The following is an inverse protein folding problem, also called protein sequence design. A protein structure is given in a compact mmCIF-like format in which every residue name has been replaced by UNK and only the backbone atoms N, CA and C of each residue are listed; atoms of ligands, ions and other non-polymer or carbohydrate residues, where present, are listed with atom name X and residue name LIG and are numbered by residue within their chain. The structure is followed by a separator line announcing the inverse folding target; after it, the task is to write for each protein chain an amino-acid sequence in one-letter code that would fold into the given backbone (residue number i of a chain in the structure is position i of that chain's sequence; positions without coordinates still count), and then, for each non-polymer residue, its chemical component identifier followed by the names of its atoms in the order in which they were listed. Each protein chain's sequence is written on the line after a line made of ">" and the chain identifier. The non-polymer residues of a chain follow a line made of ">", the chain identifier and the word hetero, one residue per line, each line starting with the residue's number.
data_IF_527125826383
#
_entry.id   IF_527125826383
#
_cell.length_a   1.000
_cell.length_b   1.000
_cell.length_c   1.000
_cell.angle_alpha   90.00
_cell.angle_beta   90.00
_cell.angle_gamma   90.00
#
_symmetry.space_group_name_H-M   'P 1'
#
loop_
_entity.id
_entity.type
_entity.pdbx_description
1 polymer ?
#
# COMPACT_ATOMS: atom_id res chain seq x y z
N UNK A 1 -13.28 17.44 -16.33
CA UNK A 1 -12.73 16.17 -15.48
C UNK A 1 -11.31 17.65 -14.91
N UNK A 2 -11.66 17.71 -13.36
CA UNK A 2 -10.85 18.76 -12.73
C UNK A 2 -9.28 17.77 -12.60
N UNK A 3 -8.13 19.07 -12.56
CA UNK A 3 -6.88 18.69 -12.69
C UNK A 3 -6.14 19.34 -11.62
N UNK A 4 -5.55 18.35 -10.38
CA UNK A 4 -4.78 18.81 -9.68
C UNK A 4 -3.59 19.13 -10.11
N UNK A 5 -2.64 20.15 -9.79
CA UNK A 5 -1.36 20.87 -9.90
C UNK A 5 -0.28 20.56 -9.43
N UNK A 6 0.49 19.98 -9.70
CA UNK A 6 2.27 19.86 -8.56
C UNK A 6 2.96 20.86 -8.97
N UNK A 7 3.27 21.57 -7.73
CA UNK A 7 4.50 22.02 -8.37
C UNK A 7 5.30 21.13 -7.09
N UNK A 8 7.16 20.98 -7.86
CA UNK A 8 7.99 20.77 -7.35
C UNK A 8 8.60 21.53 -6.21
N UNK A 9 8.72 21.42 -4.93
CA UNK A 9 9.34 21.66 -3.40
C UNK A 9 10.87 21.20 -3.86
N UNK A 10 11.04 19.48 -3.37
CA UNK A 10 12.19 18.91 -3.66
C UNK A 10 12.37 17.80 -4.37
N UNK A 11 13.69 17.62 -4.88
CA UNK A 11 14.15 16.86 -5.33
C UNK A 11 15.18 15.55 -5.40
N UNK A 12 15.26 14.88 -4.90
CA UNK A 12 16.53 13.80 -4.72
C UNK A 12 16.90 12.68 -5.47
N UNK A 13 17.84 12.42 -5.72
CA UNK A 13 18.80 11.17 -6.62
C UNK A 13 18.51 10.10 -5.87
N UNK A 14 18.43 9.06 -6.00
CA UNK A 14 18.65 7.72 -5.20
C UNK A 14 19.68 6.94 -5.74
N UNK A 15 20.23 6.57 -5.18
CA UNK A 15 21.28 5.92 -5.23
C UNK A 15 20.94 4.36 -5.92
N UNK A 16 21.59 4.05 -7.10
CA UNK A 16 21.17 2.94 -8.04
C UNK A 16 21.20 1.77 -7.29
N UNK A 17 22.21 1.56 -6.12
CA UNK A 17 22.03 0.21 -5.26
C UNK A 17 20.80 -0.10 -4.74
N UNK A 18 19.62 0.92 -4.38
CA UNK A 18 18.25 0.67 -4.19
C UNK A 18 17.52 0.44 -5.02
N UNK A 19 16.51 -0.09 -5.05
CA UNK A 19 15.28 -0.96 -6.08
C UNK A 19 14.52 -0.01 -6.10
N UNK A 20 13.36 0.00 -5.70
CA UNK A 20 11.97 1.16 -5.91
C UNK A 20 11.15 1.69 -4.79
N UNK A 21 10.10 1.79 -4.75
CA UNK A 21 9.26 2.70 -3.92
C UNK A 21 8.25 0.73 -3.46
N UNK A 22 8.16 0.43 -2.10
CA UNK A 22 7.59 -0.35 -2.08
C UNK A 22 6.05 0.32 -1.07
N UNK A 23 6.56 1.27 -0.40
CA UNK A 23 5.60 2.42 0.06
C UNK A 23 6.41 3.17 1.01
N UNK A 24 5.72 4.64 0.92
CA UNK A 24 6.17 5.85 1.21
C UNK A 24 5.11 5.95 2.37
N UNK A 25 6.13 7.22 3.24
CA UNK A 25 5.02 8.36 3.90
C UNK A 25 5.89 9.48 4.44
N UNK A 26 4.63 10.50 4.85
CA UNK A 26 5.29 12.13 4.78
C UNK A 26 4.90 12.31 6.23
N UNK A 27 5.86 12.50 6.66
CA UNK A 27 5.97 13.26 8.49
C UNK A 27 5.29 14.26 8.46
N UNK A 28 4.83 15.22 9.34
CA UNK A 28 4.52 16.41 9.26
C UNK A 28 5.30 17.41 9.32
N UNK A 29 6.52 16.75 9.43
CA UNK A 29 8.29 18.09 9.74
C UNK A 29 8.52 18.27 7.79
N UNK A 30 7.40 17.47 7.14
CA UNK A 30 8.22 17.29 5.73
C UNK A 30 8.89 16.12 5.19
N UNK A 31 9.66 15.80 6.36
CA UNK A 31 10.14 14.19 5.93
C UNK A 31 9.91 13.33 4.71
N UNK A 32 10.28 12.57 4.13
CA UNK A 32 9.56 11.50 3.66
C UNK A 32 10.58 10.01 3.71
N UNK A 33 9.50 9.48 4.11
CA UNK A 33 9.96 8.22 4.37
C UNK A 33 10.09 7.23 2.92
N UNK A 34 10.87 6.63 2.66
CA UNK A 34 10.91 5.77 1.18
C UNK A 34 10.84 3.99 2.03
N UNK A 35 10.66 3.31 1.83
CA UNK A 35 10.35 1.25 2.20
C UNK A 35 11.38 1.14 0.93
N UNK A 36 12.37 0.87 0.87
CA UNK A 36 12.98 0.01 -0.30
C UNK A 36 13.84 -1.06 0.05
N UNK A 37 14.41 -1.94 -0.99
CA UNK A 37 15.41 -2.97 -0.71
C UNK A 37 16.74 -2.88 -1.56
N UNK A 38 17.96 -3.42 -0.91
CA UNK A 38 18.81 -3.00 -2.28
C UNK A 38 18.87 -3.90 -3.45
N UNK A 39 19.04 -3.49 -4.25
CA UNK A 39 19.19 -4.26 -6.13
C UNK A 39 20.20 -5.69 -6.05
N UNK A 40 20.85 -5.52 -5.22
CA UNK A 40 22.39 -6.87 -5.21
C UNK A 40 21.74 -7.94 -4.29
N UNK A 41 21.17 -7.48 -2.91
CA UNK A 41 20.13 -8.30 -2.16
C UNK A 41 18.96 -7.99 -1.51
N UNK A 42 18.07 -9.05 -2.69
CA UNK A 42 16.25 -8.32 -2.46
C UNK A 42 15.93 -8.68 -0.90
N UNK A 43 16.16 -9.08 -0.37
CA UNK A 43 16.12 -9.67 1.30
C UNK A 43 16.22 -8.46 2.35
N UNK A 44 17.35 -7.19 1.86
CA UNK A 44 17.77 -6.31 2.49
C UNK A 44 17.03 -5.16 2.26
N UNK A 45 15.63 -4.91 3.18
CA UNK A 45 15.23 -3.57 3.49
C UNK A 45 15.71 -2.58 4.03
N UNK A 46 15.62 -1.41 4.05
CA UNK A 46 15.39 -0.04 4.26
C UNK A 46 15.07 1.11 4.12
N UNK A 47 14.47 2.48 5.20
CA UNK A 47 14.01 3.16 5.18
C UNK A 47 15.08 4.63 4.74
N UNK A 48 14.60 5.11 3.38
CA UNK A 48 14.93 6.14 3.04
C UNK A 48 14.42 7.17 4.04
N UNK A 49 15.25 8.36 4.79
CA UNK A 49 14.90 9.54 5.71
C UNK A 49 15.09 10.33 4.35
N UNK A 50 14.17 10.93 3.94
CA UNK A 50 14.49 11.72 2.77
C UNK A 50 14.16 13.86 2.95
N UNK A 51 15.11 14.67 3.21
CA UNK A 51 15.00 15.88 3.86
C UNK A 51 15.86 17.19 3.24
N UNK A 52 15.16 18.04 3.52
CA UNK A 52 16.34 19.24 3.11
C UNK A 52 17.46 18.94 3.51
N UNK A 53 18.38 18.31 4.44
CA UNK A 53 19.63 18.31 4.62
C UNK A 53 20.01 16.87 4.13
N UNK A 54 19.08 16.49 3.31
CA UNK A 54 19.61 15.06 2.72
C UNK A 54 18.99 13.71 2.45
N UNK A 55 19.42 13.15 2.16
CA UNK A 55 19.20 11.37 2.51
C UNK A 55 19.72 10.86 3.70
N UNK A 56 18.97 9.82 4.37
CA UNK A 56 19.39 9.46 5.42
C UNK A 56 18.84 7.91 5.09
N UNK A 57 19.94 7.01 5.54
CA UNK A 57 19.32 5.57 5.47
C UNK A 57 19.44 5.39 6.81
N UNK A 58 17.88 4.52 7.01
CA UNK A 58 17.81 3.67 8.43
C UNK A 58 17.54 1.90 8.15
N UNK A 59 18.23 1.25 8.37
CA UNK A 59 18.75 -0.12 8.59
C UNK A 59 17.53 -0.81 9.25
N UNK A 60 16.80 -1.22 8.51
CA UNK A 60 15.17 -2.13 8.58
C UNK A 60 15.26 -3.19 9.13
N UNK A 61 15.87 -4.41 8.14
CA UNK A 61 15.73 -5.67 7.73
C UNK A 61 16.78 -6.34 6.99
N UNK A 62 17.41 -7.66 7.42
CA UNK A 62 17.71 -8.34 6.86
C UNK A 62 16.47 -9.72 6.54
N UNK A 63 15.63 -9.75 5.38
CA UNK A 63 14.93 -10.94 5.55
C UNK A 63 15.06 -12.35 4.99
N UNK A 64 16.68 -12.80 4.19
CA UNK A 64 16.96 -13.42 3.71
C UNK A 64 16.67 -14.93 4.45
N UNK A 65 16.49 -15.00 5.29
CA UNK A 65 15.81 -16.22 6.05
C UNK A 65 14.17 -16.48 6.13
N UNK A 66 13.95 -15.30 5.39
CA UNK A 66 12.12 -15.80 5.08
C UNK A 66 12.09 -15.18 3.65
N UNK A 67 12.15 -15.80 2.38
CA UNK A 67 11.72 -15.46 1.10
C UNK A 67 10.48 -14.63 0.74
N UNK A 68 9.48 -14.77 1.73
CA UNK A 68 8.06 -14.59 1.51
C UNK A 68 7.59 -13.32 2.45
N UNK A 69 8.47 -13.17 3.42
CA UNK A 69 7.18 -12.20 4.55
C UNK A 69 8.07 -10.70 4.11
N UNK A 70 7.56 -9.73 3.44
CA UNK A 70 7.74 -8.68 3.41
C UNK A 70 8.05 -7.41 4.70
N UNK A 71 8.57 -6.87 4.86
CA UNK A 71 8.35 -5.71 5.75
C UNK A 71 7.24 -4.69 5.08
N UNK A 72 6.53 -4.48 6.29
CA UNK A 72 5.40 -3.10 6.34
C UNK A 72 5.70 -1.78 7.14
N UNK A 73 6.38 -0.98 6.27
CA UNK A 73 5.66 0.30 7.06
C UNK A 73 4.53 0.90 7.31
N UNK A 74 4.49 1.78 8.91
CA UNK A 74 3.18 2.12 9.03
C UNK A 74 3.75 3.36 9.44
N UNK A 75 3.40 4.61 9.28
CA UNK A 75 3.64 5.96 10.02
C UNK A 75 2.36 6.00 11.64
N UNK A 76 3.22 6.43 12.29
CA UNK A 76 2.28 6.49 14.11
C UNK A 76 2.72 7.88 14.46
N UNK A 77 1.67 9.02 14.35
CA UNK A 77 1.95 10.35 14.63
C UNK A 77 3.54 11.03 13.85
N UNK A 78 4.46 11.11 14.49
CA UNK A 78 6.01 11.86 13.58
C UNK A 78 6.84 10.57 13.55
N UNK A 79 6.58 9.55 14.00
CA UNK A 79 7.58 8.21 13.72
C UNK A 79 6.83 7.04 13.51
N UNK A 80 7.69 5.98 12.94
CA UNK A 80 7.25 5.32 12.11
C UNK A 80 7.45 3.76 12.42
N UNK A 81 6.78 2.82 12.27
CA UNK A 81 7.22 1.42 12.76
C UNK A 81 7.40 0.47 11.23
N UNK A 82 7.96 -0.23 11.79
CA UNK A 82 8.13 -1.57 10.76
C UNK A 82 7.69 -2.48 11.40
N UNK A 83 6.31 -3.59 10.43
CA UNK A 83 5.92 -4.63 11.04
C UNK A 83 7.05 -5.93 10.21
N UNK A 84 7.72 -6.76 11.30
CA UNK A 84 7.97 -7.85 10.39
C UNK A 84 7.74 -9.17 11.01
N UNK A 85 7.33 -9.98 9.57
CA UNK A 85 7.13 -11.62 9.70
C UNK A 85 5.54 -11.55 10.49
N UNK A 86 4.75 -10.74 10.89
CA UNK A 86 3.95 -10.48 11.97
C UNK A 86 4.01 -10.53 13.16
N UNK A 87 5.38 -10.42 13.30
CA UNK A 87 5.38 -10.93 14.80
C UNK A 87 6.05 -10.28 15.88
N UNK A 88 7.14 -8.96 15.08
CA UNK A 88 7.62 -7.64 15.73
C UNK A 88 6.92 -6.65 15.42
N UNK A 89 6.86 -5.72 16.00
CA UNK A 89 7.00 -4.26 15.40
C UNK A 89 8.76 -3.56 15.71
N UNK A 90 9.74 -2.92 14.90
CA UNK A 90 10.61 -2.35 15.28
C UNK A 90 10.07 -0.42 15.05
N UNK A 91 9.68 0.10 15.88
CA UNK A 91 9.44 1.14 16.18
C UNK A 91 10.52 2.11 16.65
N UNK A 92 10.44 3.36 15.33
CA UNK A 92 11.88 4.36 15.57
C UNK A 92 10.78 5.90 15.68
N UNK A 93 11.73 6.11 16.77
CA UNK A 93 10.89 7.82 17.23
C UNK A 93 12.34 8.40 17.26
N UNK A 94 12.03 9.79 17.13
CA UNK A 94 13.01 10.98 17.01
C UNK A 94 13.89 11.04 15.96
N UNK A 95 15.40 10.38 15.80
CA UNK A 95 16.06 10.79 15.11
C UNK A 95 16.18 9.00 14.34
N UNK A 96 15.45 8.64 15.03
CA UNK A 96 15.42 7.09 13.91
C UNK A 96 16.47 6.43 14.08
N UNK A 97 17.28 6.75 14.93
CA UNK A 97 18.69 5.63 15.32
C UNK A 97 18.59 4.07 15.20
N UNK A 98 17.67 4.18 16.64
CA UNK A 98 17.50 2.87 16.72
C UNK A 98 16.08 2.57 17.24
N UNK A 99 15.67 1.37 16.80
CA UNK A 99 13.71 0.81 17.07
C UNK A 99 14.21 0.26 18.57
N UNK A 100 12.70 0.83 19.11
CA UNK A 100 11.91 0.03 20.15
C UNK A 100 11.66 -1.39 19.35
N UNK A 101 11.82 -2.49 19.98
CA UNK A 101 11.33 -3.85 19.47
C UNK A 101 10.04 -4.28 20.28
N UNK A 102 8.72 -3.90 19.56
CA UNK A 102 7.57 -4.61 20.36
C UNK A 102 7.02 -5.70 19.64
N UNK A 103 7.05 -6.79 20.56
CA UNK A 103 6.59 -8.54 20.25
C UNK A 103 5.18 -8.06 19.98
N UNK A 104 4.24 -8.50 18.78
CA UNK A 104 3.26 -8.41 18.23
C UNK A 104 2.78 -10.12 19.20
N UNK A 105 1.18 -9.72 19.61
CA UNK A 105 0.56 -11.34 19.71
C UNK A 105 0.02 -11.62 18.98
N UNK A 106 -0.17 -13.09 18.73
CA UNK A 106 -1.22 -13.56 18.02
C UNK A 106 -1.79 -15.33 19.00
N UNK A 107 -2.61 -14.63 19.76
CA UNK A 107 -3.21 -15.74 20.71
C UNK A 107 -4.35 -15.66 20.65
N UNK A 108 -4.92 -16.43 20.74
CA UNK A 108 -6.85 -16.26 21.13
C UNK A 108 -6.55 -17.31 22.29
N UNK A 109 -7.66 -16.97 23.78
CA UNK A 109 -7.99 -17.69 24.62
C UNK A 109 -8.29 -19.10 24.13
N UNK A 110 -8.31 -19.35 22.83
CA UNK A 110 -8.77 -21.18 22.47
C UNK A 110 -7.35 -21.80 21.82
N UNK A 111 -6.38 -21.33 22.03
CA UNK A 111 -5.04 -22.06 21.31
C UNK A 111 -4.87 -21.97 20.49
N UNK A 112 -5.57 -21.47 19.23
CA UNK A 112 -5.32 -20.98 18.12
C UNK A 112 -4.80 -19.85 17.65
N UNK A 113 -3.83 -19.44 16.76
CA UNK A 113 -3.74 -18.43 16.38
C UNK A 113 -4.43 -17.30 15.46
N UNK A 114 -4.95 -16.45 15.38
CA UNK A 114 -5.12 -14.93 15.26
C UNK A 114 -5.08 -15.14 13.27
N UNK A 115 -3.61 -14.76 13.19
CA UNK A 115 -3.00 -14.94 11.80
C UNK A 115 -2.55 -16.42 11.62
N UNK A 116 -3.14 -16.71 10.64
CA UNK A 116 -2.60 -18.13 10.67
C UNK A 116 -1.04 -18.52 10.47
N UNK A 117 -0.49 -19.43 10.62
CA UNK A 117 1.28 -19.30 11.20
C UNK A 117 2.07 -19.53 9.52
N UNK A 118 0.82 -20.61 8.38
CA UNK A 118 1.05 -19.90 7.50
C UNK A 118 0.92 -18.87 6.51
N UNK A 119 0.01 -18.00 6.76
CA UNK A 119 0.09 -16.52 6.31
C UNK A 119 1.23 -15.75 5.77
N UNK A 120 1.44 -15.65 4.92
CA UNK A 120 2.97 -14.50 4.50
C UNK A 120 2.57 -13.09 4.15
N UNK A 121 3.25 -12.12 5.21
CA UNK A 121 2.69 -10.70 5.36
C UNK A 121 3.64 -10.62 3.84
N UNK A 122 2.73 -9.24 3.23
CA UNK A 122 2.77 -8.98 2.30
C UNK A 122 3.48 -7.20 1.90
N UNK A 123 4.49 -6.69 1.11
CA UNK A 123 4.10 -5.07 1.29
C UNK A 123 3.11 -4.29 0.71
N UNK A 124 2.53 -3.39 1.84
CA UNK A 124 1.54 -2.70 1.28
C UNK A 124 2.31 -1.42 1.32
N UNK A 125 1.44 -0.36 0.84
CA UNK A 125 1.18 1.00 1.52
C UNK A 125 -0.21 0.71 2.88
N UNK A 126 0.28 1.00 3.73
CA UNK A 126 -0.42 1.09 4.86
C UNK A 126 -0.98 2.25 5.05
N UNK A 127 -1.67 2.37 5.34
CA UNK A 127 -2.77 4.08 5.51
C UNK A 127 -4.24 3.48 6.53
N UNK A 128 -3.34 4.47 8.05
CA UNK A 128 -4.54 4.38 9.67
C UNK A 128 -4.13 5.32 10.30
N UNK A 129 -5.26 6.27 10.53
CA UNK A 129 -5.28 6.91 11.29
C UNK A 129 -5.67 6.91 12.80
N UNK A 130 -5.42 5.55 13.15
CA UNK A 130 -5.76 4.77 14.27
C UNK A 130 -4.97 3.89 14.98
N UNK A 131 -5.26 3.25 15.89
CA UNK A 131 -4.00 2.75 16.92
C UNK A 131 -4.40 1.12 16.17
N UNK A 132 -5.33 0.93 15.25
CA UNK A 132 -5.60 -0.30 14.42
C UNK A 132 -4.98 0.07 13.53
N UNK A 133 -4.27 -0.97 12.72
CA UNK A 133 -3.09 -0.91 11.45
C UNK A 133 -3.43 -2.06 10.51
N UNK A 134 -3.60 -2.04 9.35
CA UNK A 134 -4.60 -2.81 8.08
C UNK A 134 -3.12 -3.56 7.68
N UNK A 135 -2.95 -5.05 7.71
CA UNK A 135 -1.94 -5.51 6.73
C UNK A 135 -2.35 -7.24 6.05
N UNK A 136 -1.69 -6.89 5.37
CA UNK A 136 -2.43 -7.73 3.95
C UNK A 136 -1.64 -8.99 3.67
N UNK A 137 -2.16 -10.19 3.65
CA UNK A 137 -1.41 -11.70 3.81
C UNK A 137 -1.73 -12.40 2.59
N UNK A 138 -0.96 -13.17 2.31
CA UNK A 138 -1.11 -14.34 1.20
C UNK A 138 -1.41 -15.37 2.41
N UNK A 139 -2.07 -16.73 1.69
CA UNK A 139 -2.58 -17.44 2.98
C UNK A 139 -3.56 -18.87 1.88
N UNK A 140 -2.87 -19.91 2.03
CA UNK A 140 -3.17 -20.99 0.93
C UNK A 140 -3.01 -20.88 -0.41
N UNK A 141 -2.84 -19.61 -0.79
CA UNK A 141 -2.51 -19.38 -2.37
C UNK A 141 -1.28 -18.56 -2.26
N UNK A 142 -0.02 -18.79 -2.92
CA UNK A 142 0.96 -18.02 -2.77
C UNK A 142 1.64 -17.58 -3.96
N UNK A 143 0.96 -16.89 -5.00
CA UNK A 143 1.36 -16.01 -6.08
C UNK A 143 2.02 -14.43 -5.66
N UNK A 144 2.35 -13.93 -4.56
CA UNK A 144 2.42 -12.75 -4.60
C UNK A 144 1.36 -11.29 -4.43
N UNK A 145 0.55 -11.75 -4.49
CA UNK A 145 -1.21 -11.04 -4.42
C UNK A 145 -1.67 -11.48 -3.07
N UNK A 146 -1.64 -10.28 -2.47
CA UNK A 146 -2.69 -10.84 -1.05
C UNK A 146 -4.04 -10.67 -0.82
N UNK A 147 -4.81 -11.58 -0.53
CA UNK A 147 -6.10 -11.92 -0.80
C UNK A 147 -6.75 -11.94 1.03
N UNK A 148 -6.07 -11.88 1.82
CA UNK A 148 -6.49 -12.06 3.18
C UNK A 148 -6.02 -10.44 3.92
N UNK A 149 -6.54 -10.36 4.81
CA UNK A 149 -5.93 -9.32 5.44
C UNK A 149 -6.33 -9.47 7.49
N UNK A 150 -5.58 -8.50 8.09
CA UNK A 150 -5.23 -8.67 9.65
C UNK A 150 -5.31 -7.19 9.66
N UNK A 151 -5.96 -7.16 10.99
CA UNK A 151 -6.18 -5.72 11.76
C UNK A 151 -5.16 -5.78 13.01
N UNK A 152 -4.14 -5.32 13.29
CA UNK A 152 -3.23 -5.03 14.25
C UNK A 152 -3.75 -4.18 15.38
N UNK A 153 -4.03 -4.24 16.40
CA UNK A 153 -3.73 -3.42 17.67
C UNK A 153 -2.59 -2.71 17.74
N UNK A 154 -2.35 -1.41 17.88
CA UNK A 154 -0.91 -0.73 18.50
C UNK A 154 -1.43 0.56 19.17
N UNK A 155 -0.02 0.00 20.36
CA UNK A 155 -0.40 1.36 21.33
C UNK A 155 0.96 1.29 22.03
N UNK A 156 1.67 2.33 21.68
CA UNK A 156 3.43 2.48 21.84
C UNK A 156 3.59 2.88 23.68
N UNK A 157 2.71 3.12 24.12
CA UNK A 157 2.29 3.44 25.37
C UNK A 157 2.74 2.69 26.34
N UNK A 158 1.91 1.79 25.84
CA UNK A 158 1.77 -0.06 26.82
C UNK A 158 3.03 -0.66 25.93
N UNK A 159 3.61 -0.63 24.98
CA UNK A 159 4.55 -1.16 24.62
C UNK A 159 3.88 -2.66 23.74
N UNK A 160 2.39 -2.44 23.32
CA UNK A 160 1.50 -3.16 23.20
C UNK A 160 1.30 -3.25 21.59
N UNK A 161 1.11 -4.89 21.08
CA UNK A 161 0.97 -4.94 19.95
C UNK A 161 0.11 -6.49 19.93
N UNK A 162 -1.10 -6.35 19.10
CA UNK A 162 -1.89 -8.05 19.29
C UNK A 162 -3.03 -7.54 17.65
N UNK A 163 -2.71 -8.93 17.36
CA UNK A 163 -3.45 -9.42 15.98
C UNK A 163 -5.09 -9.22 16.56
N UNK A 164 -5.71 -8.67 15.95
CA UNK A 164 -7.60 -8.63 16.54
C UNK A 164 -8.38 -9.73 15.28
N UNK A 165 -7.89 -9.76 14.41
CA UNK A 165 -8.90 -10.38 13.58
C UNK A 165 -8.29 -10.51 11.98
N UNK A 166 -8.32 -11.78 11.23
CA UNK A 166 -7.51 -12.09 10.15
C UNK A 166 -8.95 -12.59 9.24
N UNK A 167 -9.03 -11.48 7.95
CA UNK A 167 -10.25 -11.93 7.37
C UNK A 167 -9.70 -12.02 5.69
N UNK A 168 -10.42 -12.29 5.24
CA UNK A 168 -11.13 -11.74 3.55
C UNK A 168 -12.04 -11.00 2.92
N UNK A 169 -11.85 -10.48 1.81
CA UNK A 169 -13.00 -10.20 1.04
C UNK A 169 -14.36 -10.38 0.81
N UNK A 170 -15.38 -10.45 1.39
CA UNK A 170 -16.69 -11.40 0.70
C UNK A 170 -16.86 -10.70 -0.78
N UNK A 171 -16.68 -11.77 -1.62
CA UNK A 171 -16.96 -11.35 -2.98
C UNK A 171 -18.42 -11.51 -3.27
N UNK A 172 -19.52 -11.97 -2.62
CA UNK A 172 -20.43 -11.60 -2.85
C UNK A 172 -21.13 -10.07 -3.04
N UNK A 173 -20.59 -9.52 -2.35
CA UNK A 173 -21.06 -8.35 -2.23
C UNK A 173 -20.27 -7.34 -3.74
N UNK A 174 -19.58 -8.04 -4.46
CA UNK A 174 -19.45 -7.06 -5.16
C UNK A 174 -20.02 -7.70 -6.93
N UNK A 175 -20.26 -7.01 -7.43
CA UNK A 175 -21.70 -6.76 -8.99
C UNK A 175 -20.77 -8.31 -9.56
N UNK A 176 -19.55 -7.76 -10.21
CA UNK A 176 -18.89 -8.65 -11.43
C UNK A 176 -18.09 -10.19 -10.94
N UNK A 177 -18.03 -10.32 -9.47
CA UNK A 177 -17.67 -11.90 -8.59
C UNK A 177 -18.26 -12.78 -9.69
N UNK A 178 -17.45 -14.24 -9.59
CA UNK A 178 -18.15 -15.32 -10.23
C UNK A 178 -17.70 -16.32 -9.12
N UNK A 179 -19.45 -16.92 -9.07
CA UNK A 179 -20.05 -17.70 -8.47
C UNK A 179 -19.85 -19.21 -8.21
N UNK A 180 -19.06 -19.59 -9.26
CA UNK A 180 -18.29 -20.87 -9.47
C UNK A 180 -17.19 -21.42 -8.87
N UNK A 181 -16.26 -20.39 -8.53
CA UNK A 181 -14.95 -20.64 -7.56
C UNK A 181 -14.88 -20.41 -6.25
N UNK A 182 -14.14 -20.48 -5.50
CA UNK A 182 -14.32 -20.00 -4.35
C UNK A 182 -12.66 -19.24 -4.09
N UNK A 183 -12.28 -18.81 -5.28
CA UNK A 183 -11.10 -17.70 -5.21
C UNK A 183 -11.81 -16.49 -4.80
N UNK A 184 -10.47 -15.90 -4.09
CA UNK A 184 -11.06 -14.51 -2.92
C UNK A 184 -10.61 -13.79 -3.59
N UNK A 185 -10.86 -12.27 -3.95
CA UNK A 185 -10.48 -11.45 -4.33
C UNK A 185 -8.91 -11.08 -4.20
N UNK A 186 -8.45 -10.09 -4.57
CA UNK A 186 -6.71 -9.72 -4.48
C UNK A 186 -6.94 -8.35 -4.32
N UNK A 187 -6.59 -7.95 -3.15
CA UNK A 187 -6.49 -6.53 -2.25
C UNK A 187 -5.05 -6.31 -2.67
N UNK A 188 -5.48 -4.89 -3.18
CA UNK A 188 -4.43 -4.04 -3.72
C UNK A 188 -3.63 -3.15 -2.66
N UNK A 189 -4.76 -2.67 -1.88
CA UNK A 189 -4.17 -1.99 -0.80
C UNK A 189 -5.87 -1.41 0.38
N UNK A 190 -4.96 -1.35 1.90
CA UNK A 190 -5.94 -0.71 2.44
C UNK A 190 -5.51 0.52 3.22
N UNK A 191 -6.96 0.90 3.60
CA UNK A 191 -7.15 2.08 4.42
C UNK A 191 -8.11 2.07 5.35
N UNK A 192 -7.55 2.76 7.06
CA UNK A 192 -8.48 2.90 8.00
C UNK A 192 -8.31 4.35 8.41
N UNK A 193 -9.96 5.31 8.51
CA UNK A 193 -9.82 6.46 8.37
C UNK A 193 -11.42 6.54 9.42
N UNK A 194 -11.61 7.06 10.44
CA UNK A 194 -12.52 6.90 11.53
C UNK A 194 -13.11 6.14 11.46
N UNK A 195 -12.10 4.80 12.02
CA UNK A 195 -12.67 3.52 12.03
C UNK A 195 -13.14 2.80 11.26
N UNK A 196 -13.44 3.57 9.80
CA UNK A 196 -14.17 2.37 8.54
C UNK A 196 -13.05 2.00 7.83
N UNK A 197 -13.20 0.68 7.35
CA UNK A 197 -11.90 0.56 6.41
C UNK A 197 -12.36 0.28 5.09
N UNK A 198 -11.26 0.34 4.29
CA UNK A 198 -11.73 0.80 2.61
C UNK A 198 -10.75 -0.03 2.29
N UNK A 199 -11.44 -0.37 1.18
CA UNK A 199 -10.45 -1.72 0.11
C UNK A 199 -10.36 -1.74 -0.86
N UNK A 200 -9.12 -1.34 -1.98
CA UNK A 200 -9.37 -1.27 -3.23
C UNK A 200 -8.93 -2.98 -3.62
N UNK A 201 -10.10 -3.31 -4.61
CA UNK A 201 -9.47 -4.74 -4.63
C UNK A 201 -9.43 -5.05 -6.55
N UNK A 202 -8.67 -6.04 -6.78
CA UNK A 202 -8.55 -6.35 -8.05
C UNK A 202 -8.92 -7.79 -8.63
N UNK A 203 -10.47 -7.71 -8.84
CA UNK A 203 -10.73 -9.54 -9.32
C UNK A 203 -10.41 -10.70 -8.13
N UNK A 204 -10.97 -11.41 -8.59
CA UNK A 204 -10.46 -12.99 -7.98
C UNK A 204 -9.49 -14.16 -9.24
N UNK A 205 -9.47 -13.90 -10.26
CA UNK A 205 -8.48 -14.66 -11.27
C UNK A 205 -6.88 -14.82 -10.40
N UNK A 206 -6.98 -16.34 -10.40
CA UNK A 206 -5.59 -16.09 -10.16
C UNK A 206 -4.49 -16.15 -10.61
N UNK A 207 -4.82 -16.89 -12.01
CA UNK A 207 -3.45 -16.21 -13.16
C UNK A 207 -3.04 -15.77 -13.61
N UNK A 208 -3.67 -14.30 -13.56
CA UNK A 208 -3.42 -13.30 -14.76
C UNK A 208 -3.64 -12.05 -14.05
N UNK A 209 -4.49 -11.91 -13.08
CA UNK A 209 -5.26 -10.70 -12.30
C UNK A 209 -4.18 -9.27 -12.68
N UNK A 210 -2.81 -8.96 -12.76
CA UNK A 210 -2.21 -8.29 -13.01
C UNK A 210 -1.97 -7.78 -14.68
N UNK A 211 -2.58 -8.74 -15.24
CA UNK A 211 -2.45 -9.20 -16.57
C UNK A 211 -3.71 -8.67 -17.22
N UNK A 212 -3.93 -9.88 -18.41
CA UNK A 212 -4.98 -10.35 -19.23
C UNK A 212 -6.05 -10.45 -18.70
N UNK A 213 -5.82 -11.24 -17.43
CA UNK A 213 -7.13 -11.76 -16.36
C UNK A 213 -8.02 -11.10 -15.59
N UNK A 214 -7.65 -9.92 -15.27
CA UNK A 214 -8.42 -9.26 -14.28
C UNK A 214 -9.85 -8.88 -14.69
N UNK A 215 -10.69 -9.73 -13.70
CA UNK A 215 -12.42 -10.15 -14.02
C UNK A 215 -13.08 -8.47 -14.08
N UNK A 216 -12.73 -7.43 -12.84
CA UNK A 216 -13.13 -6.20 -12.28
C UNK A 216 -11.80 -5.80 -11.20
N UNK A 217 -12.43 -4.27 -11.16
CA UNK A 217 -11.88 -4.00 -9.90
C UNK A 217 -12.96 -3.06 -9.00
N UNK A 218 -12.52 -2.86 -7.90
CA UNK A 218 -13.39 -1.94 -6.97
C UNK A 218 -12.71 -1.38 -6.01
N UNK A 219 -14.01 -0.16 -5.15
CA UNK A 219 -13.26 0.30 -4.41
C UNK A 219 -14.61 0.09 -3.29
N UNK A 220 -14.10 -0.87 -2.11
CA UNK A 220 -15.66 -0.66 -0.89
C UNK A 220 -15.32 -0.12 0.04
N UNK A 221 -16.25 -0.07 1.06
CA UNK A 221 -16.25 -0.11 2.40
C UNK A 221 -16.39 -1.73 2.89
N UNK A 222 -15.57 -2.21 3.91
CA UNK A 222 -15.88 -3.24 4.36
C UNK A 222 -15.72 -3.56 5.83
N UNK A 223 -16.77 -4.03 6.40
CA UNK A 223 -16.62 -4.65 8.22
C UNK A 223 -15.25 -5.42 8.16
N UNK A 224 -14.74 -5.39 9.61
CA UNK A 224 -13.58 -6.03 10.05
C UNK A 224 -13.31 -7.54 9.73
N UNK A 225 -14.80 -8.27 9.42
CA UNK A 225 -14.81 -10.00 8.90
C UNK A 225 -14.83 -9.86 7.13
N UNK A 226 -14.54 -8.37 6.55
CA UNK A 226 -14.46 -8.15 5.06
C UNK A 226 -15.57 -8.36 4.44
N UNK A 227 -16.87 -8.10 4.90
CA UNK A 227 -18.35 -8.17 4.32
C UNK A 227 -17.95 -6.68 3.59
N UNK A 228 -18.29 -6.50 2.69
CA UNK A 228 -18.93 -5.43 1.85
C UNK A 228 -20.40 -4.37 2.14
N UNK A 229 -19.88 -3.19 3.20
CA UNK A 229 -21.19 -2.54 3.91
C UNK A 229 -21.18 -1.22 2.29
N UNK A 230 -20.52 -0.77 1.63
CA UNK A 230 -20.54 -0.02 0.52
C UNK A 230 -19.83 -0.25 -0.34
N UNK A 231 -20.42 0.10 -1.69
CA UNK A 231 -19.61 0.42 -2.70
C UNK A 231 -19.15 1.74 -3.58
N UNK A 232 -18.13 1.97 -3.70
CA UNK A 232 -17.75 3.82 -3.61
C UNK A 232 -17.03 3.73 -5.27
N UNK A 233 -16.87 2.86 -5.43
CA UNK A 233 -16.43 2.34 -7.37
C UNK A 233 -16.52 0.95 -7.62
N UNK A 234 -16.73 0.25 -8.79
CA UNK A 234 -16.89 -0.98 -9.11
C UNK A 234 -16.65 -0.48 -11.01
N UNK A 235 -15.88 -0.93 -11.55
CA UNK A 235 -15.64 -1.66 -12.91
C UNK A 235 -16.87 -2.44 -13.05
N UNK A 236 -17.08 -2.36 -14.47
CA UNK A 236 -17.75 -3.24 -15.38
C UNK A 236 -17.26 -4.53 -15.22
N UNK A 237 -17.68 -5.85 -16.12
CA UNK A 237 -16.95 -6.64 -16.11
C UNK A 237 -15.67 -7.17 -17.05
N UNK A 238 -14.52 -6.58 -17.17
CA UNK A 238 -13.18 -6.88 -17.73
C UNK A 238 -13.29 -7.67 -19.16
N UNK A 239 -13.76 -8.89 -18.92
CA UNK A 239 -13.60 -10.12 -19.80
C UNK A 239 -14.59 -9.85 -20.56
N UNK A 240 -15.40 -9.11 -20.53
CA UNK A 240 -16.99 -9.24 -21.76
C UNK A 240 -16.72 -8.61 -23.01
N UNK A 241 -15.40 -7.55 -22.95
CA UNK A 241 -15.57 -6.37 -24.08
C UNK A 241 -14.45 -6.60 -24.61
N UNK A 242 -13.72 -8.13 -24.39
CA UNK A 242 -12.72 -8.65 -25.40
C UNK A 242 -11.36 -7.50 -25.21
N UNK A 243 -11.15 -6.06 -24.82
CA UNK A 243 -10.68 -5.29 -24.60
C UNK A 243 -9.47 -5.27 -23.48
N UNK A 244 -8.51 -4.85 -23.59
CA UNK A 244 -7.30 -4.93 -22.64
C UNK A 244 -7.55 -3.87 -21.83
N UNK A 245 -7.87 -4.11 -20.84
CA UNK A 245 -7.89 -3.34 -19.49
C UNK A 245 -8.13 -3.53 -18.26
N UNK A 246 -7.98 -2.59 -16.76
CA UNK A 246 -7.79 -3.36 -15.53
C UNK A 246 -6.60 -2.05 -15.05
N UNK A 247 -7.00 -1.91 -13.22
CA UNK A 247 -6.42 -0.69 -12.86
C UNK A 247 -6.14 -1.58 -11.38
N UNK A 248 -4.85 -0.87 -10.92
CA UNK A 248 -4.68 -0.89 -9.65
C UNK A 248 -5.41 0.45 -9.11
N UNK A 249 -5.18 0.18 -7.48
CA UNK A 249 -5.83 0.75 -7.03
C UNK A 249 -4.86 1.53 -5.50
N UNK A 250 -3.82 2.13 -5.06
CA UNK A 250 -3.36 2.62 -3.40
C UNK A 250 -3.48 3.91 -3.03
N UNK A 251 -4.12 3.10 -1.90
CA UNK A 251 -4.55 4.29 -1.05
C UNK A 251 -3.34 5.09 -0.78
N UNK A 252 -3.88 6.89 -0.47
CA UNK A 252 -2.82 7.46 0.03
C UNK A 252 -3.12 8.06 1.53
N UNK A 253 -2.48 8.78 1.68
CA UNK A 253 -2.21 9.27 3.17
C UNK A 253 -3.73 10.45 3.55
N UNK A 254 -4.14 10.59 2.42
CA UNK A 254 -5.22 11.76 1.87
C UNK A 254 -6.47 11.19 1.38
N UNK A 255 -7.70 11.99 1.16
CA UNK A 255 -8.72 11.58 0.41
C UNK A 255 -8.44 10.79 -0.99
N UNK A 256 -7.32 10.66 -1.54
CA UNK A 256 -7.37 10.33 -2.65
C UNK A 256 -6.74 8.49 -3.11
N UNK A 257 -7.04 8.31 -3.55
CA UNK A 257 -6.60 7.07 -4.16
C UNK A 257 -6.10 6.73 -5.36
N UNK A 258 -5.04 6.34 -5.28
CA UNK A 258 -4.15 6.48 -6.83
C UNK A 258 -4.75 5.02 -7.48
N UNK A 259 -4.87 5.61 -8.99
CA UNK A 259 -5.45 4.75 -9.72
C UNK A 259 -4.74 4.49 -11.20
N UNK A 260 -3.71 2.75 -10.93
CA UNK A 260 -2.98 2.94 -11.88
C UNK A 260 -3.51 1.74 -12.83
N UNK A 261 -3.11 2.23 -14.58
CA UNK A 261 -3.89 1.41 -15.37
C UNK A 261 -2.83 0.20 -15.27
N UNK A 262 -3.19 -0.93 -15.82
CA UNK A 262 -2.09 -2.18 -16.14
C UNK A 262 -1.66 -1.91 -17.35
N UNK A 263 -2.42 -1.26 -18.46
CA UNK A 263 -2.05 -1.33 -19.55
C UNK A 263 -1.53 0.20 -19.97
N UNK A 264 -0.10 0.05 -20.98
CA UNK A 264 -0.25 1.58 -21.61
C UNK A 264 -0.92 2.33 -22.99
N UNK A 265 -1.56 0.91 -23.49
CA UNK A 265 -3.12 1.34 -24.70
C UNK A 265 -4.11 1.36 -23.86
N UNK A 266 -4.35 1.39 -22.87
CA UNK A 266 -5.98 1.61 -21.86
C UNK A 266 -6.09 3.12 -22.25
N UNK A 267 -7.50 3.19 -22.18
CA UNK A 267 -8.08 4.23 -22.57
C UNK A 267 -7.27 5.64 -21.75
N UNK A 268 -6.36 5.31 -20.17
CA UNK A 268 -5.58 6.32 -19.90
C UNK A 268 -4.58 6.21 -20.51
N UNK A 269 -3.90 5.59 -21.47
CA UNK A 269 -2.71 5.80 -22.00
C UNK A 269 -1.55 5.60 -21.25
N UNK A 270 -1.59 4.88 -19.82
CA UNK A 270 -0.95 4.42 -19.12
C UNK A 270 -1.16 5.20 -17.76
N UNK A 271 -1.67 6.08 -18.25
CA UNK A 271 -1.22 7.95 -17.10
C UNK A 271 -2.60 7.77 -15.71
N UNK A 272 -1.63 7.64 -14.73
CA UNK A 272 -2.68 7.46 -13.57
C UNK A 272 -3.26 8.59 -13.54
N UNK A 273 -4.61 8.11 -12.56
CA UNK A 273 -5.51 9.38 -11.81
C UNK A 273 -5.45 9.22 -10.35
N UNK A 274 -6.38 10.16 -9.70
CA UNK A 274 -6.67 9.91 -8.47
C UNK A 274 -8.26 9.96 -8.80
N UNK A 275 -8.77 9.11 -7.29
CA UNK A 275 -10.46 9.17 -7.04
C UNK A 275 -10.37 9.80 -5.85
N UNK A 276 -11.28 10.50 -5.78
CA UNK A 276 -11.64 10.96 -4.33
C UNK A 276 -12.30 10.24 -3.45
N UNK A 277 -12.05 10.27 -2.52
CA UNK A 277 -13.20 9.17 -1.17
C UNK A 277 -14.50 9.80 -0.99
N UNK A 278 -14.11 11.09 -0.78
CA UNK A 278 -15.24 11.98 -0.41
C UNK A 278 -15.98 12.73 -1.91
N UNK A 279 -15.37 13.20 -2.87
CA UNK A 279 -16.14 13.74 -3.82
C UNK A 279 -17.17 12.81 -4.83
N UNK A 280 -16.04 11.37 -4.68
CA UNK A 280 -16.24 10.37 -5.39
C UNK A 280 -16.42 10.53 -7.14
N UNK A 281 -15.14 11.37 -7.45
CA UNK A 281 -14.94 11.61 -8.58
C UNK A 281 -13.60 11.43 -9.10
N UNK A 282 -13.15 11.50 -10.46
CA UNK A 282 -11.43 11.01 -11.08
C UNK A 282 -11.38 12.61 -11.10
N UNK A 283 -10.00 12.34 -10.46
CA UNK A 283 -8.87 13.95 -11.15
C UNK A 283 -8.01 13.50 -11.96
N UNK A 284 -7.52 14.11 -12.85
CA UNK A 284 -6.41 13.95 -13.85
C UNK A 284 -5.06 14.51 -12.32
N UNK A 285 -3.91 13.98 -13.29
CA UNK A 285 -2.39 14.72 -12.37
C UNK A 285 -1.63 15.46 -13.19
N UNK A 286 -1.35 16.81 -12.74
CA UNK A 286 -0.76 17.89 -13.90
C UNK A 286 1.25 17.93 -12.45
N UNK A 287 1.67 16.84 -13.34
CA UNK A 287 2.85 16.80 -13.18
C UNK A 287 3.96 17.85 -13.10
N UNK A 288 4.98 18.30 -12.40
CA UNK A 288 6.08 19.37 -13.22
C UNK A 288 6.72 19.33 -13.96
N UNK A 289 7.16 20.42 -14.80
CA UNK A 289 7.93 20.37 -16.11
C UNK A 289 9.03 19.35 -16.35
N UNK A 290 9.49 18.61 -16.81
CA UNK A 290 10.24 17.61 -16.82
C UNK A 290 10.27 16.42 -15.72
N UNK A 291 9.43 15.92 -14.96
CA UNK A 291 8.67 15.16 -14.54
C UNK A 291 7.77 14.19 -15.06
N UNK A 292 7.37 14.07 -16.61
CA UNK A 292 6.52 13.75 -16.90
C UNK A 292 6.41 12.02 -16.70
N UNK A 293 7.61 11.25 -16.75
CA UNK A 293 7.36 10.09 -16.35
C UNK A 293 7.62 9.81 -14.85
N UNK A 294 7.46 10.59 -13.96
CA UNK A 294 6.96 10.59 -12.22
C UNK A 294 6.17 9.83 -12.49
N UNK A 295 5.59 8.33 -11.17
CA UNK A 295 4.32 7.97 -10.72
C UNK A 295 4.62 8.57 -9.42
N UNK A 296 3.16 8.83 -9.34
CA UNK A 296 2.49 9.46 -7.05
C UNK A 296 2.61 8.46 -6.69
N UNK A 297 3.40 8.10 -5.55
CA UNK A 297 3.26 7.69 -4.59
C UNK A 297 2.47 7.13 -3.54
N UNK A 298 2.27 8.97 -2.80
CA UNK A 298 1.49 9.29 -2.01
C UNK A 298 1.20 10.52 -1.95
N UNK A 299 -0.29 11.04 -1.45
CA UNK A 299 -0.35 12.11 -1.30
C UNK A 299 -0.94 12.27 0.58
N UNK A 300 0.08 13.49 1.32
CA UNK A 300 -0.42 13.27 2.47
C UNK A 300 -0.95 14.61 2.84
N UNK A 301 -1.91 15.63 2.93
CA UNK A 301 -2.64 17.01 3.03
C UNK A 301 -2.47 17.63 1.77
N UNK A 302 -1.46 19.01 1.62
CA UNK A 302 -1.55 19.64 0.63
C UNK A 302 -0.20 18.91 -0.20
N UNK A 303 0.82 17.67 -0.10
CA UNK A 303 1.76 17.44 -0.41
C UNK A 303 1.31 15.68 -0.69
N UNK A 304 2.79 15.70 -2.12
CA UNK A 304 2.76 14.98 -2.72
C UNK A 304 4.02 13.86 -3.07
N UNK A 305 4.39 12.77 -2.83
CA UNK A 305 5.27 11.93 -3.22
C UNK A 305 5.29 11.78 -4.54
N UNK A 306 6.01 12.29 -5.70
CA UNK A 306 6.09 11.14 -6.63
C UNK A 306 7.75 10.85 -6.62
N UNK A 307 8.01 9.16 -7.76
CA UNK A 307 9.32 9.02 -7.97
C UNK A 307 9.36 8.16 -9.60
N UNK A 308 10.35 8.49 -9.75
CA UNK A 308 10.92 8.03 -10.94
C UNK A 308 11.90 6.81 -10.80
N UNK A 309 11.74 5.46 -11.50
CA UNK A 309 12.94 4.64 -11.51
C UNK A 309 12.96 4.07 -12.79
N UNK A 310 13.50 4.40 -14.03
CA UNK A 310 14.37 4.34 -15.25
C UNK A 310 15.32 3.65 -15.07
N UNK A 311 15.83 2.58 -16.50
CA UNK A 311 17.15 2.22 -16.01
C UNK A 311 18.17 3.89 -16.36
N UNK A 312 18.92 3.67 -15.27
CA UNK A 312 20.00 4.65 -14.85
C UNK A 312 19.64 6.21 -14.42
N UNK A 313 18.29 6.17 -14.26
CA UNK A 313 17.91 7.33 -13.70
C UNK A 313 16.72 6.94 -12.26
N UNK A 314 17.17 7.25 -10.91
CA UNK A 314 16.29 6.63 -9.58
C UNK A 314 15.52 8.16 -9.23
N UNK A 315 15.12 8.84 -9.02
CA UNK A 315 14.79 10.09 -8.69
C UNK A 315 13.54 9.63 -7.45
N UNK A 316 13.28 10.64 -6.30
CA UNK A 316 12.10 10.75 -5.66
C UNK A 316 11.81 11.98 -5.32
N UNK A 317 10.89 12.80 -5.50
CA UNK A 317 10.38 13.76 -5.34
C UNK A 317 9.16 14.38 -4.69
N UNK A 318 9.18 15.55 -3.84
CA UNK A 318 8.30 15.81 -3.19
C UNK A 318 7.67 17.27 -4.09
N UNK A 319 6.57 17.27 -3.78
CA UNK A 319 6.01 18.34 -4.58
C UNK A 319 4.26 18.54 -3.29
N UNK A 320 4.07 20.20 -4.13
CA UNK A 320 2.66 20.85 -3.39
C UNK A 320 2.18 21.10 -4.24
N UNK A 321 0.57 20.50 -3.61
CA UNK A 321 -0.83 20.26 -4.62
C UNK A 321 -1.36 21.67 -4.57
N UNK A 322 -1.64 22.35 -5.98
CA UNK A 322 -2.33 23.31 -5.87
C UNK A 322 -3.53 23.19 -6.60
#
# INVERSE_FOLDING_TARGET
>A
MEKLKLSLLQKWEIPQKYSFVHSSAVLSDGRVLILTNETDDSDKYCVLVLSSSGLKEVEVCDCSDDRRNYPVLFRFGEDFGIIKKGQEIQYYTGDFSSPEIIPIKNETSDVNSIVPEKAQQRYFQVISDSSMIPVCFEYNVYYGDARCFALLEFDVQKKHAEWNSFSSIDKKGLTHHDDRTDEIPKIDSLKIIDKDIYVFTSGESTTSVNKWGMDYYALAKISKDGTVIEKLLESDSLKQDGKKGGVNGKFTDSDYVIMTPLFKTDDWKGKQKLFSLTAREYFDIGLPRGMSKHMVQNISRDSCITSLYDRGLKEVALCKIG
#
